data_IF_760511894498
#
_entry.id   IF_760511894498
#
_cell.length_a   1.000
_cell.length_b   1.000
_cell.length_c   1.000
_cell.angle_alpha   90.00
_cell.angle_beta   90.00
_cell.angle_gamma   90.00
#
_symmetry.space_group_name_H-M   'P 1'
#
loop_
_entity.id
_entity.type
_entity.pdbx_description
1 polymer ?
#
# COMPACT_ATOMS: atom_id res chain seq x y z
N UNK A 1 16.72 22.51 -2.23
CA UNK A 1 15.45 21.70 -1.82
C UNK A 1 15.73 20.64 -2.86
N UNK A 2 15.94 18.98 -2.35
CA UNK A 2 15.88 18.35 -3.21
C UNK A 2 14.59 18.31 -4.63
N UNK A 3 14.80 18.05 -5.85
CA UNK A 3 13.71 18.09 -6.87
C UNK A 3 12.95 17.00 -6.35
N UNK A 4 11.47 16.93 -7.01
CA UNK A 4 10.23 15.81 -6.81
C UNK A 4 11.02 15.18 -7.48
N UNK A 5 11.41 14.82 -8.78
CA UNK A 5 12.21 13.80 -9.51
C UNK A 5 13.04 13.09 -8.80
N UNK A 6 14.31 13.82 -7.98
CA UNK A 6 15.23 12.99 -7.43
C UNK A 6 14.21 12.18 -6.46
N UNK A 7 13.77 13.05 -5.26
CA UNK A 7 12.61 11.87 -4.14
C UNK A 7 12.11 11.00 -5.38
N UNK A 8 11.19 10.79 -5.67
CA UNK A 8 10.94 10.09 -7.06
C UNK A 8 11.70 8.60 -6.85
N UNK A 9 13.03 8.95 -6.84
CA UNK A 9 14.08 7.87 -7.95
C UNK A 9 14.98 7.31 -6.43
N UNK A 10 15.05 8.23 -5.73
CA UNK A 10 15.39 7.61 -4.71
C UNK A 10 14.03 6.83 -3.69
N UNK A 11 13.27 7.21 -3.78
CA UNK A 11 11.60 6.66 -2.99
C UNK A 11 11.50 5.14 -3.80
N UNK A 12 11.79 4.89 -4.92
CA UNK A 12 11.75 3.75 -5.91
C UNK A 12 12.97 2.77 -5.55
N UNK A 13 13.88 3.24 -4.72
CA UNK A 13 15.24 2.71 -4.02
C UNK A 13 15.14 2.16 -2.65
N UNK A 14 14.33 2.96 -2.19
CA UNK A 14 13.63 2.84 -0.56
C UNK A 14 13.24 2.05 -0.37
N UNK A 15 11.80 1.88 -1.09
CA UNK A 15 10.70 0.66 -1.53
C UNK A 15 10.98 -0.78 -1.68
N UNK A 16 12.36 -0.80 -2.90
CA UNK A 16 12.61 -1.87 -3.36
C UNK A 16 13.88 -2.51 -2.61
N UNK A 17 14.49 -1.68 -1.39
CA UNK A 17 15.43 -2.07 -0.24
C UNK A 17 13.94 -2.90 0.57
N UNK A 18 13.09 -1.92 1.19
CA UNK A 18 12.40 -2.43 1.98
C UNK A 18 11.84 -4.58 1.55
N UNK A 19 11.18 -4.28 0.23
CA UNK A 19 11.15 -5.47 0.08
C UNK A 19 11.56 -6.39 -0.28
N UNK A 20 12.86 -6.20 -0.44
CA UNK A 20 14.15 -7.32 -0.91
C UNK A 20 14.14 -7.38 0.92
N UNK A 21 14.31 -6.80 1.77
CA UNK A 21 14.82 -7.77 3.20
C UNK A 21 13.17 -8.33 3.68
N UNK A 22 11.84 -7.95 3.28
CA UNK A 22 10.49 -8.53 3.73
C UNK A 22 11.18 -9.96 3.13
N UNK A 23 11.27 -9.82 1.67
CA UNK A 23 11.34 -11.33 0.84
C UNK A 23 12.16 -12.13 1.51
N UNK A 24 13.56 -11.53 1.99
CA UNK A 24 14.66 -12.14 2.25
C UNK A 24 14.70 -13.23 3.57
N UNK A 25 13.35 -12.26 4.41
CA UNK A 25 13.38 -12.65 6.01
C UNK A 25 11.68 -13.90 6.24
N UNK A 26 11.09 -13.61 5.01
CA UNK A 26 9.71 -13.94 5.44
C UNK A 26 9.97 -15.69 5.71
N UNK A 27 11.21 -16.77 5.34
CA UNK A 27 11.36 -17.74 5.15
C UNK A 27 12.29 -17.84 6.59
N UNK A 28 12.28 -17.04 7.30
CA UNK A 28 13.63 -17.06 8.72
C UNK A 28 12.49 -16.84 9.46
N UNK A 29 13.29 -17.35 10.43
CA UNK A 29 12.48 -17.09 12.46
C UNK A 29 12.46 -15.84 12.51
N UNK A 30 10.94 -15.61 12.97
CA UNK A 30 10.73 -14.01 13.08
C UNK A 30 9.48 -13.95 14.46
N UNK A 31 9.62 -13.32 15.02
CA UNK A 31 8.68 -13.42 16.09
C UNK A 31 6.95 -12.09 15.61
N UNK A 32 5.76 -13.04 15.89
CA UNK A 32 4.55 -12.48 15.74
C UNK A 32 3.99 -12.08 16.85
N UNK A 33 3.86 -10.42 16.71
CA UNK A 33 2.73 -10.65 18.10
C UNK A 33 0.90 -10.13 17.17
N UNK A 34 0.18 -9.90 18.21
CA UNK A 34 -0.66 -9.55 18.27
C UNK A 34 -1.15 -8.00 18.52
N UNK A 35 -1.51 -7.05 17.60
CA UNK A 35 -1.75 -5.46 17.56
C UNK A 35 -3.21 -5.34 18.62
N UNK A 36 -4.28 -5.58 18.05
CA UNK A 36 -5.79 -5.32 18.63
C UNK A 36 -6.58 -6.86 19.16
N UNK A 37 -6.16 -7.56 17.97
CA UNK A 37 -7.25 -8.93 18.10
C UNK A 37 -6.08 -10.22 17.21
N UNK A 38 -6.64 -11.21 17.11
CA UNK A 38 -5.96 -12.07 16.33
C UNK A 38 -6.12 -12.30 14.81
N UNK A 39 -6.91 -10.92 14.28
CA UNK A 39 -6.49 -10.98 12.89
C UNK A 39 -5.49 -9.65 12.83
N UNK A 40 -5.22 -9.19 13.49
CA UNK A 40 -4.17 -7.93 13.38
C UNK A 40 -2.93 -8.44 14.02
N UNK A 41 -1.82 -8.54 13.05
CA UNK A 41 -1.19 -9.28 13.40
C UNK A 41 -0.39 -8.02 13.02
N UNK A 42 1.50 -7.97 13.68
CA UNK A 42 2.86 -7.36 13.60
C UNK A 42 3.71 -8.32 13.44
N UNK A 43 5.07 -8.41 12.82
CA UNK A 43 6.08 -8.93 12.65
C UNK A 43 7.41 -8.14 13.28
N UNK A 44 8.46 -9.07 13.45
CA UNK A 44 9.75 -7.89 13.62
C UNK A 44 10.20 -7.56 12.53
N UNK A 45 9.64 -8.21 11.13
CA UNK A 45 10.10 -7.79 10.06
C UNK A 45 9.32 -6.58 9.76
N UNK A 46 7.97 -6.03 10.36
CA UNK A 46 7.29 -4.92 9.74
C UNK A 46 8.10 -3.78 10.43
N UNK A 47 8.03 -4.55 11.96
CA UNK A 47 9.16 -3.32 12.79
C UNK A 47 10.49 -2.78 11.92
N UNK A 48 11.11 -3.98 11.68
CA UNK A 48 12.54 -3.25 11.31
C UNK A 48 12.60 -2.38 9.44
N UNK A 49 11.24 -3.05 8.64
CA UNK A 49 11.04 -2.26 7.45
C UNK A 49 10.54 -0.76 7.97
N UNK A 50 9.24 -0.73 8.85
CA UNK A 50 9.18 0.43 9.11
C UNK A 50 10.57 1.37 9.55
N UNK A 51 11.51 0.99 10.56
CA UNK A 51 12.80 1.78 10.69
C UNK A 51 13.62 2.41 9.23
N UNK A 52 14.10 0.85 8.56
CA UNK A 52 14.81 0.65 7.45
C UNK A 52 14.46 2.46 6.45
N UNK A 53 12.80 2.35 6.24
CA UNK A 53 12.18 2.96 5.45
C UNK A 53 11.86 4.65 6.14
N UNK A 54 11.86 4.77 7.38
CA UNK A 54 12.25 6.29 7.92
C UNK A 54 13.51 6.89 8.34
N UNK A 55 14.24 5.92 8.31
CA UNK A 55 15.43 5.93 8.46
C UNK A 55 16.20 6.98 6.78
N UNK A 56 16.03 6.25 6.32
CA UNK A 56 16.19 6.48 4.76
C UNK A 56 15.37 8.00 4.27
N UNK A 57 13.92 7.39 4.46
CA UNK A 57 13.19 8.99 3.98
C UNK A 57 13.97 10.72 4.59
N UNK A 58 14.34 10.15 6.05
CA UNK A 58 15.00 11.01 6.52
C UNK A 58 16.38 12.04 6.06
N UNK A 59 17.27 11.37 5.75
CA UNK A 59 18.19 11.32 4.97
C UNK A 59 17.69 12.00 3.87
N UNK A 60 17.03 11.57 2.92
CA UNK A 60 16.71 12.20 1.70
C UNK A 60 15.69 13.50 1.59
N UNK A 61 14.65 13.46 2.58
CA UNK A 61 14.28 14.40 2.82
C UNK A 61 13.92 15.16 4.51
N UNK A 62 15.06 15.36 5.18
CA UNK A 62 14.95 15.70 6.93
C UNK A 62 14.08 16.79 7.26
N UNK A 63 12.97 17.56 6.29
CA UNK A 63 12.47 18.48 6.76
C UNK A 63 10.96 17.56 6.68
N UNK A 64 10.86 16.59 6.37
CA UNK A 64 9.21 15.78 5.75
C UNK A 64 8.88 15.31 7.34
N UNK A 65 7.24 15.24 7.35
CA UNK A 65 6.78 14.24 8.39
C UNK A 65 6.52 12.99 8.04
N UNK A 66 6.34 12.25 8.94
CA UNK A 66 6.42 10.62 8.04
C UNK A 66 5.25 10.16 9.33
N UNK A 67 4.03 9.72 8.59
CA UNK A 67 3.04 8.80 9.09
C UNK A 67 3.43 7.10 8.81
N UNK A 68 3.85 6.38 9.81
CA UNK A 68 3.91 5.43 9.32
C UNK A 68 2.99 4.38 10.58
N UNK A 69 2.84 2.89 10.05
CA UNK A 69 1.84 1.98 10.56
C UNK A 69 2.15 1.74 12.28
N UNK A 70 3.69 1.21 12.23
CA UNK A 70 3.90 0.32 13.68
C UNK A 70 4.39 1.44 14.68
N UNK A 71 3.97 2.79 14.18
CA UNK A 71 4.25 4.25 15.17
C UNK A 71 5.80 4.27 15.08
N UNK A 72 6.52 4.23 14.11
CA UNK A 72 8.38 4.64 14.55
C UNK A 72 8.32 5.89 13.72
N UNK A 73 7.22 6.22 12.41
CA UNK A 73 7.02 7.54 12.15
C UNK A 73 6.80 8.83 13.48
N UNK A 74 6.78 9.61 12.80
CA UNK A 74 6.16 10.80 14.10
C UNK A 74 4.86 10.50 14.86
N UNK A 75 4.60 11.04 15.89
CA UNK A 75 3.88 11.09 16.83
C UNK A 75 2.80 11.54 16.76
N UNK A 76 2.93 12.64 15.95
CA UNK A 76 1.52 13.36 15.46
C UNK A 76 2.02 14.20 14.67
N UNK A 77 1.32 13.89 13.33
CA UNK A 77 1.20 14.28 11.76
C UNK A 77 0.32 16.25 12.15
N UNK A 78 1.19 17.23 12.54
CA UNK A 78 -0.17 18.43 12.99
C UNK A 78 -1.19 18.85 11.98
N UNK A 79 -0.29 18.82 10.90
CA UNK A 79 -1.13 19.64 9.34
C UNK A 79 -0.39 18.59 8.13
N UNK A 80 -1.37 18.79 7.25
CA UNK A 80 -0.60 18.36 5.67
C UNK A 80 0.56 19.12 4.86
N UNK A 81 1.12 20.17 5.65
CA UNK A 81 1.86 21.26 4.88
C UNK A 81 3.34 20.84 4.80
N UNK A 82 3.52 20.70 3.62
CA UNK A 82 4.82 20.72 3.53
C UNK A 82 5.10 19.25 2.52
N UNK A 83 5.85 18.02 2.75
CA UNK A 83 6.15 16.97 2.80
C UNK A 83 5.97 16.13 3.60
N UNK A 84 4.89 15.21 3.55
CA UNK A 84 3.97 14.07 4.47
C UNK A 84 4.59 12.64 3.70
N UNK A 85 5.47 12.13 3.78
CA UNK A 85 5.60 10.98 3.51
C UNK A 85 4.75 9.63 4.69
N UNK A 86 3.96 8.77 3.88
CA UNK A 86 2.78 8.09 4.92
C UNK A 86 3.60 6.36 4.05
N UNK A 87 3.56 5.62 5.11
CA UNK A 87 4.54 4.29 5.34
C UNK A 87 3.65 3.36 5.46
N UNK A 88 3.59 2.29 4.54
CA UNK A 88 3.09 1.05 5.25
C UNK A 88 4.32 0.04 4.89
N UNK A 89 4.50 -0.90 6.05
CA UNK A 89 6.02 -1.43 5.57
C UNK A 89 6.17 -2.76 5.25
N UNK A 90 4.60 -3.34 5.59
CA UNK A 90 4.34 -4.66 5.24
C UNK A 90 2.67 -4.75 5.26
N UNK A 91 1.90 -3.79 4.18
CA UNK A 91 0.82 -4.17 3.80
C UNK A 91 -0.44 -5.96 3.89
N UNK A 92 -0.62 -6.31 4.20
CA UNK A 92 -1.08 -7.91 4.21
C UNK A 92 -0.10 -8.62 4.88
N UNK A 93 0.04 -8.25 6.78
CA UNK A 93 0.81 -8.96 7.25
C UNK A 93 0.78 -10.49 7.75
N UNK A 94 -0.64 -10.86 7.67
CA UNK A 94 -1.37 -11.88 7.56
C UNK A 94 -1.53 -12.84 6.66
N UNK A 95 -1.27 -12.30 5.77
CA UNK A 95 -0.68 -12.78 4.25
C UNK A 95 0.51 -13.08 4.20
N UNK A 96 1.60 -12.78 4.46
CA UNK A 96 3.09 -12.18 4.76
C UNK A 96 3.63 -13.57 5.38
N UNK A 97 2.34 -13.79 6.75
CA UNK A 97 2.78 -15.01 8.05
C UNK A 97 2.22 -16.11 7.68
N UNK A 98 0.81 -15.98 6.67
CA UNK A 98 0.63 -17.47 6.42
C UNK A 98 0.57 -17.93 5.52
N UNK A 99 1.07 -17.24 4.51
CA UNK A 99 1.06 -17.58 3.14
C UNK A 99 2.13 -17.66 2.52
N UNK A 100 2.93 -16.60 2.86
CA UNK A 100 4.48 -16.03 2.11
C UNK A 100 4.19 -15.43 0.56
N UNK A 101 3.10 -14.87 0.65
CA UNK A 101 2.48 -14.22 -0.82
C UNK A 101 1.58 -13.11 -0.50
N UNK A 102 1.01 -12.49 -1.57
CA UNK A 102 -0.43 -11.68 -1.54
C UNK A 102 -0.10 -10.47 -0.27
N UNK A 103 1.05 -10.37 -0.21
CA UNK A 103 1.55 -8.75 0.38
C UNK A 103 2.28 -7.59 -0.72
N UNK A 104 2.61 -6.66 0.41
CA UNK A 104 3.07 -5.50 -0.44
C UNK A 104 3.92 -4.32 0.85
N UNK A 105 4.58 -4.11 -0.19
CA UNK A 105 5.19 -2.79 0.76
C UNK A 105 4.53 -1.19 -0.03
N UNK A 106 4.08 -0.24 0.83
CA UNK A 106 3.43 1.02 0.44
C UNK A 106 3.90 1.71 0.63
N UNK A 107 3.94 3.11 0.10
CA UNK A 107 4.86 4.36 0.68
C UNK A 107 4.03 5.16 -0.69
N UNK A 108 3.32 6.49 0.01
CA UNK A 108 3.29 7.65 -0.74
C UNK A 108 3.98 9.46 -0.29
N UNK A 109 4.04 10.38 -0.88
CA UNK A 109 4.32 11.63 -0.99
C UNK A 109 2.89 12.33 -0.94
N UNK A 110 2.88 13.41 -0.08
CA UNK A 110 1.57 14.25 -0.25
C UNK A 110 2.16 15.40 -0.13
N UNK A 111 2.11 16.52 -0.82
CA UNK A 111 2.85 18.02 -0.53
C UNK A 111 1.63 19.16 -0.55
N UNK A 112 2.15 20.06 0.78
CA UNK A 112 0.50 20.35 0.96
C UNK A 112 -0.37 20.01 0.80
N UNK A 113 -0.99 18.63 1.16
CA UNK A 113 -1.91 17.56 1.09
C UNK A 113 -2.25 17.28 -0.16
N UNK A 114 -1.79 17.25 -1.24
CA UNK A 114 -1.85 16.91 -2.59
C UNK A 114 -0.69 15.59 -2.49
N UNK A 115 -1.88 14.65 -3.06
CA UNK A 115 -0.80 13.14 -3.24
C UNK A 115 0.20 13.77 -4.56
N UNK A 116 1.25 13.31 -4.70
CA UNK A 116 2.46 13.77 -5.56
C UNK A 116 3.03 12.75 -5.70
N UNK A 117 3.41 11.70 -4.94
CA UNK A 117 4.08 10.42 -5.59
C UNK A 117 3.76 9.51 -4.51
N UNK A 118 3.04 8.37 -5.20
CA UNK A 118 2.49 6.71 -4.58
C UNK A 118 3.51 5.27 -5.32
N UNK A 119 3.49 4.64 -4.36
CA UNK A 119 4.11 3.59 -4.88
C UNK A 119 3.61 2.51 -4.00
N UNK A 120 3.35 1.14 -4.81
CA UNK A 120 2.78 -0.16 -4.15
C UNK A 120 3.76 -1.30 -4.92
N UNK A 121 4.63 -1.58 -4.11
CA UNK A 121 5.45 -3.11 -4.49
C UNK A 121 5.04 -4.43 -4.27
N UNK A 122 4.61 -4.86 -5.19
CA UNK A 122 4.04 -6.89 -5.33
C UNK A 122 5.67 -6.76 -5.06
N UNK A 123 5.79 -7.70 -3.78
CA UNK A 123 6.83 -8.50 -3.26
C UNK A 123 7.18 -9.53 -4.10
N UNK A 124 6.43 -10.18 -3.91
CA UNK A 124 6.79 -11.75 -4.62
C UNK A 124 7.16 -11.72 -6.08
N UNK A 125 6.11 -10.95 -6.51
CA UNK A 125 6.30 -10.74 -8.17
C UNK A 125 7.54 -9.43 -8.19
N UNK A 126 7.66 -9.23 -7.21
CA UNK A 126 9.11 -8.11 -7.79
C UNK A 126 8.49 -6.55 -8.16
N UNK A 127 7.44 -6.19 -8.35
CA UNK A 127 6.76 -5.41 -9.43
C UNK A 127 6.30 -4.19 -8.56
N UNK A 128 7.24 -3.42 -9.28
CA UNK A 128 6.82 -1.78 -8.36
C UNK A 128 5.94 -1.31 -9.84
N UNK A 129 4.64 -0.71 -8.79
CA UNK A 129 3.55 -0.10 -9.55
C UNK A 129 3.95 1.25 -8.77
N UNK A 130 3.97 2.38 -9.33
CA UNK A 130 4.64 3.79 -8.54
C UNK A 130 3.86 4.89 -9.77
N UNK A 131 3.52 5.81 -9.26
CA UNK A 131 2.48 7.16 -9.68
C UNK A 131 3.14 8.25 -9.86
N UNK A 132 3.09 9.19 -10.46
CA UNK A 132 3.52 10.75 -9.89
C UNK A 132 2.58 11.46 -10.71
N UNK A 133 1.49 12.59 -9.15
CA UNK A 133 1.15 13.74 -9.89
C UNK A 133 1.51 14.39 -11.44
N UNK A 134 0.68 13.98 -12.76
CA UNK A 134 0.56 14.58 -13.83
C UNK A 134 1.55 13.69 -15.23
N UNK A 135 1.91 12.66 -14.40
CA UNK A 135 3.11 12.00 -15.26
C UNK A 135 2.59 10.35 -15.48
N UNK A 136 1.39 10.58 -14.72
CA UNK A 136 1.08 8.86 -14.78
C UNK A 136 1.53 8.03 -14.12
N UNK A 137 0.89 6.51 -14.49
CA UNK A 137 1.26 5.06 -13.79
C UNK A 137 1.83 4.59 -14.27
N UNK A 138 2.83 3.62 -13.83
CA UNK A 138 4.04 3.11 -14.43
C UNK A 138 4.29 1.75 -13.62
N UNK A 139 4.40 0.40 -13.93
CA UNK A 139 4.50 -0.99 -13.47
C UNK A 139 6.44 -1.33 -13.99
N UNK A 140 7.27 -1.31 -13.07
CA UNK A 140 8.56 -0.90 -13.26
C UNK A 140 8.43 0.01 -13.96
N UNK A 141 9.54 -0.07 -15.43
CA UNK A 141 9.61 1.13 -16.30
C UNK A 141 8.63 1.23 -17.59
N UNK A 142 7.65 0.04 -17.20
CA UNK A 142 6.35 0.44 -18.03
C UNK A 142 5.21 0.96 -17.99
N UNK A 143 5.24 2.06 -18.65
CA UNK A 143 3.75 3.15 -18.66
C UNK A 143 2.22 2.04 -18.55
N UNK A 144 1.20 2.18 -17.33
CA UNK A 144 0.15 1.44 -17.57
C UNK A 144 -0.77 2.20 -18.41
N UNK A 145 -1.71 1.47 -19.15
CA UNK A 145 -2.36 2.34 -20.26
C UNK A 145 -3.63 2.03 -19.29
N UNK A 146 -4.65 3.34 -19.11
CA UNK A 146 -5.86 3.51 -18.42
C UNK A 146 -6.40 3.03 -18.49
N UNK A 147 -6.92 2.09 -17.37
CA UNK A 147 -8.17 0.81 -17.38
C UNK A 147 -9.33 1.25 -17.91
N UNK A 148 -10.37 0.26 -18.40
CA UNK A 148 -11.39 0.15 -19.10
C UNK A 148 -12.55 0.91 -17.84
N UNK A 149 -13.17 1.83 -18.64
CA UNK A 149 -14.40 2.44 -17.93
C UNK A 149 -15.64 1.30 -17.72
N UNK A 150 -15.59 0.38 -17.07
CA UNK A 150 -16.88 -0.55 -16.86
C UNK A 150 -17.65 -0.91 -15.81
N UNK A 151 -18.67 -1.23 -16.33
CA UNK A 151 -19.90 -1.21 -15.57
C UNK A 151 -19.32 -1.85 -14.46
N UNK A 152 -20.47 -1.95 -13.29
CA UNK A 152 -20.62 -2.89 -12.19
C UNK A 152 -20.70 -4.33 -12.60
N UNK A 153 -21.60 -4.42 -13.62
CA UNK A 153 -21.72 -5.99 -14.01
C UNK A 153 -20.86 -6.41 -15.22
N UNK A 154 -20.10 -5.51 -15.38
CA UNK A 154 -18.76 -5.88 -16.21
C UNK A 154 -17.82 -6.29 -15.10
N UNK A 155 -17.57 -6.19 -14.05
CA UNK A 155 -16.16 -6.10 -13.22
C UNK A 155 -16.51 -7.13 -12.18
N UNK A 156 -14.90 -7.43 -11.83
CA UNK A 156 -14.40 -8.17 -10.55
C UNK A 156 -14.41 -7.07 -9.88
N UNK A 157 -15.03 -6.94 -8.66
CA UNK A 157 -15.10 -6.34 -7.54
C UNK A 157 -13.73 -6.96 -6.37
N UNK A 158 -13.07 -6.48 -5.75
CA UNK A 158 -12.79 -6.35 -4.65
C UNK A 158 -13.58 -6.17 -3.47
N UNK A 159 -13.55 -6.80 -2.03
CA UNK A 159 -14.26 -6.06 -0.85
C UNK A 159 -13.83 -7.26 0.22
N UNK A 160 -13.94 -6.23 1.68
CA UNK A 160 -13.03 -6.85 2.47
C UNK A 160 -13.76 -8.07 3.46
N UNK A 161 -13.28 -8.91 4.19
CA UNK A 161 -14.31 -9.65 4.56
C UNK A 161 -15.40 -9.18 5.97
N UNK A 162 -15.26 -8.13 6.64
CA UNK A 162 -15.77 -7.70 7.29
C UNK A 162 -16.98 -7.09 7.11
N UNK A 163 -16.82 -6.18 5.76
CA UNK A 163 -18.33 -5.59 4.87
C UNK A 163 -19.11 -6.70 4.27
N UNK A 164 -18.08 -7.65 3.70
CA UNK A 164 -19.06 -8.44 2.99
C UNK A 164 -19.79 -9.58 3.79
N UNK A 165 -19.40 -9.55 5.27
CA UNK A 165 -20.37 -10.40 6.59
C UNK A 165 -20.92 -9.52 7.00
N UNK A 166 -20.88 -7.96 6.54
CA UNK A 166 -21.62 -7.30 7.52
C UNK A 166 -22.92 -7.07 7.91
N UNK A 167 -23.85 -7.64 7.19
CA UNK A 167 -25.50 -7.89 6.57
C UNK A 167 -26.03 -6.63 5.45
N UNK A 168 -25.02 -5.21 5.45
CA UNK A 168 -25.29 -3.88 5.18
C UNK A 168 -25.81 -4.84 3.96
N UNK A 169 -26.81 -4.34 3.22
CA UNK A 169 -28.06 -4.25 2.13
C UNK A 169 -27.61 -3.98 0.72
N UNK A 170 -26.65 -2.43 1.07
CA UNK A 170 -26.55 -1.61 -0.32
C UNK A 170 -24.74 -2.79 -0.93
N UNK A 171 -23.99 -2.89 0.45
CA UNK A 171 -23.15 -3.35 -0.13
C UNK A 171 -22.93 -5.08 -0.56
N UNK A 172 -24.35 -5.76 0.06
CA UNK A 172 -24.82 -7.13 -0.92
C UNK A 172 -25.28 -7.11 -1.84
N UNK A 173 -26.12 -5.74 -2.04
CA UNK A 173 -26.46 -5.45 -3.99
C UNK A 173 -25.32 -5.33 -4.55
N UNK A 174 -24.07 -4.46 -4.03
CA UNK A 174 -23.31 -4.37 -5.11
C UNK A 174 -22.59 -5.45 -5.21
N UNK A 175 -22.43 -6.55 -4.41
CA UNK A 175 -21.53 -8.13 -4.67
C UNK A 175 -22.33 -8.54 -5.45
N UNK A 176 -23.45 -8.92 -5.20
CA UNK A 176 -24.27 -9.68 -6.08
C UNK A 176 -24.39 -8.91 -7.43
N UNK A 177 -24.33 -7.35 -8.10
CA UNK A 177 -24.54 -7.14 -9.31
C UNK A 177 -22.81 -7.41 -9.50
N UNK A 178 -21.90 -7.34 -9.11
CA UNK A 178 -20.44 -7.38 -9.61
C UNK A 178 -20.45 -8.54 -10.72
N UNK A 179 -19.81 -9.42 -11.85
CA UNK A 179 -19.30 -10.49 -12.33
C UNK A 179 -18.74 -11.65 -10.73
N UNK A 180 -18.02 -11.35 -9.75
CA UNK A 180 -17.45 -11.85 -8.94
C UNK A 180 -16.49 -10.90 -7.85
N UNK A 181 -16.96 -11.75 -6.70
CA UNK A 181 -15.87 -11.27 -5.99
C UNK A 181 -14.25 -11.50 -5.40
N UNK A 182 -13.32 -10.37 -5.46
CA UNK A 182 -11.86 -11.42 -4.37
C UNK A 182 -11.90 -10.41 -3.20
N UNK A 183 -11.22 -11.34 -2.80
CA UNK A 183 -10.22 -10.81 -1.11
C UNK A 183 -9.06 -11.59 -1.57
N UNK A 184 -8.22 -10.66 -1.67
CA UNK A 184 -6.94 -10.68 -1.17
C UNK A 184 -6.32 -10.76 -0.14
N UNK A 185 -6.70 -9.68 0.77
CA UNK A 185 -6.22 -9.32 2.21
C UNK A 185 -5.19 -8.56 2.19
N UNK A 186 -4.91 -7.81 1.10
CA UNK A 186 -3.78 -6.70 1.04
C UNK A 186 -4.26 -5.59 0.47
N UNK A 187 -3.87 -4.40 0.68
CA UNK A 187 -4.95 -3.46 0.23
C UNK A 187 -3.69 -2.67 -0.79
N UNK A 188 -2.80 -3.39 -1.18
CA UNK A 188 -1.73 -2.79 -2.53
C UNK A 188 -1.90 -3.64 -3.14
N UNK A 189 -2.43 -5.12 -2.59
CA UNK A 189 -2.59 -5.96 -4.09
C UNK A 189 -3.83 -5.90 -4.99
N UNK A 190 -5.14 -5.54 -3.78
CA UNK A 190 -6.15 -5.37 -4.38
C UNK A 190 -6.38 -3.65 -5.27
N UNK A 191 -5.57 -2.77 -4.52
CA UNK A 191 -5.55 -1.75 -5.52
C UNK A 191 -4.31 -1.82 -6.60
N UNK A 192 -3.36 -2.41 -6.63
CA UNK A 192 -3.09 -3.48 -7.91
C UNK A 192 -3.93 -3.48 -9.30
N UNK A 193 -4.96 -4.28 -8.51
CA UNK A 193 -5.80 -4.97 -9.44
C UNK A 193 -6.80 -4.15 -10.04
N UNK A 194 -6.68 -2.81 -9.36
CA UNK A 194 -7.64 -1.64 -9.45
C UNK A 194 -6.99 -0.76 -10.86
N UNK A 195 -5.87 -0.40 -10.42
CA UNK A 195 -4.85 0.28 -11.80
C UNK A 195 -4.52 -0.44 -12.46
N UNK A 196 -4.39 -1.51 -12.66
CA UNK A 196 -4.63 -2.49 -13.97
C UNK A 196 -5.38 -3.05 -14.39
N UNK A 197 -6.69 -2.40 -13.91
CA UNK A 197 -7.94 -2.97 -14.66
C UNK A 197 -8.42 -4.31 -14.32
N UNK A 198 -7.85 -5.04 -13.82
CA UNK A 198 -8.03 -6.68 -13.56
C UNK A 198 -9.47 -6.78 -11.90
N UNK A 199 -9.64 -5.68 -11.83
CA UNK A 199 -10.78 -4.90 -11.02
C UNK A 199 -11.11 -4.01 -11.44
N UNK A 200 -12.67 -4.09 -11.40
CA UNK A 200 -13.38 -2.66 -11.51
C UNK A 200 -13.40 -1.36 -10.56
N UNK A 201 -13.29 -2.09 -9.19
CA UNK A 201 -13.35 -1.24 -7.69
C UNK A 201 -12.96 -2.24 -6.39
N UNK A 202 -12.63 -1.61 -5.59
CA UNK A 202 -12.58 -1.90 -4.35
C UNK A 202 -12.84 -1.38 -3.03
N UNK A 203 -13.29 -1.82 -1.85
CA UNK A 203 -13.95 -1.50 -0.69
C UNK A 203 -13.86 -2.07 0.02
N UNK A 204 -13.36 -1.33 0.81
CA UNK A 204 -12.81 -1.50 2.63
C UNK A 204 -12.72 -0.37 3.31
N UNK A 205 -12.43 -0.94 5.04
CA UNK A 205 -12.00 0.04 5.87
C UNK A 205 -10.55 0.35 5.90
N UNK A 206 -10.19 1.19 5.08
CA UNK A 206 -8.49 1.55 4.61
C UNK A 206 -8.57 2.30 5.77
N UNK A 207 -7.30 2.03 6.18
CA UNK A 207 -6.28 3.62 7.17
C UNK A 207 -5.73 4.38 6.55
N UNK A 208 -5.11 5.40 6.88
CA UNK A 208 -4.72 6.49 5.57
C UNK A 208 -3.08 5.29 4.99
N UNK A 209 -2.18 4.77 5.70
CA UNK A 209 -1.13 4.12 5.33
C UNK A 209 -1.88 3.28 4.21
N UNK A 210 -3.13 2.43 4.23
CA UNK A 210 -3.50 1.90 2.81
C UNK A 210 -3.89 2.23 2.09
N UNK A 211 -4.47 3.46 2.05
CA UNK A 211 -4.78 4.24 0.94
C UNK A 211 -4.14 5.10 0.32
N UNK A 212 -3.48 5.90 0.91
CA UNK A 212 -1.79 6.91 0.30
C UNK A 212 -1.38 6.69 -0.77
N UNK A 213 -0.62 5.25 -1.07
CA UNK A 213 -0.31 5.15 -2.28
C UNK A 213 -1.15 4.73 -3.44
N UNK A 214 -2.40 4.68 -3.63
CA UNK A 214 -3.42 3.99 -4.29
C UNK A 214 -3.80 5.28 -5.17
N UNK A 215 -3.83 6.45 -4.44
CA UNK A 215 -4.86 7.83 -4.50
C UNK A 215 -3.92 8.67 -5.78
#
# INVERSE_FOLDING_TARGET
MISIEELDQKAQQIIRQAGQNAYQKMENDYQVDTKTNYTDLVTTIDRENEQLINDQLRKIDPDSQILSEEGFGDQQISNMQGHVWIVDPIDGTMNFVKQHNNFAVMLALYVDGQPTLGYILDVINNRLYHGRKGAGVYANNQKISQPADLGLRESLLAMNRILTLSGDSALKKIAQDAIGLRMYGSAGIEMIGVITGQLGGYISNLKPWDLAAGN
#
